data_IF_584084279149
#
_entry.id   IF_584084279149
#
_cell.length_a   1.000
_cell.length_b   1.000
_cell.length_c   1.000
_cell.angle_alpha   90.00
_cell.angle_beta   90.00
_cell.angle_gamma   90.00
#
_symmetry.space_group_name_H-M   'P 1'
#
loop_
_entity.id
_entity.type
_entity.pdbx_description
1 polymer ?
#
# COMPACT_ATOMS: atom_id res chain seq x y z
N UNK A 1 0.40 0.66 -21.50
CA UNK A 1 1.37 1.36 -22.16
C UNK A 1 1.76 2.06 -20.53
N UNK A 2 3.55 2.38 -20.73
CA UNK A 2 4.16 3.13 -19.68
C UNK A 2 4.27 4.33 -20.31
N UNK A 3 4.14 5.72 -20.21
CA UNK A 3 4.21 6.97 -20.24
C UNK A 3 3.86 6.69 -22.01
N UNK A 4 3.24 5.99 -22.70
CA UNK A 4 2.87 6.09 -24.21
C UNK A 4 4.28 5.06 -24.75
N UNK A 5 4.73 4.33 -24.20
CA UNK A 5 5.74 3.53 -24.97
C UNK A 5 5.12 2.51 -24.38
N UNK A 6 5.44 1.46 -25.34
CA UNK A 6 5.24 0.13 -25.35
C UNK A 6 6.31 -0.62 -24.69
N UNK A 7 5.95 -1.11 -23.40
CA UNK A 7 7.06 -1.86 -22.90
C UNK A 7 6.53 -3.59 -22.39
N UNK A 8 6.95 -4.05 -23.05
CA UNK A 8 7.24 -5.87 -22.54
C UNK A 8 8.26 -6.36 -22.13
N UNK A 9 8.51 -6.90 -21.04
CA UNK A 9 9.01 -8.46 -20.57
C UNK A 9 8.67 -9.08 -19.86
N UNK A 10 8.93 -10.21 -19.52
CA UNK A 10 9.23 -11.37 -18.16
C UNK A 10 9.84 -11.05 -17.56
N UNK A 11 9.81 -11.20 -16.52
CA UNK A 11 10.86 -11.18 -15.17
C UNK A 11 10.56 -10.68 -14.00
N UNK A 12 11.40 -10.50 -12.93
CA UNK A 12 11.05 -10.06 -11.88
C UNK A 12 11.21 -8.85 -11.57
N UNK A 13 10.23 -7.95 -10.73
CA UNK A 13 9.98 -6.73 -10.36
C UNK A 13 10.26 -6.38 -9.15
N UNK A 14 11.10 -4.99 -8.91
CA UNK A 14 11.60 -4.42 -7.77
C UNK A 14 10.85 -3.03 -7.59
N UNK A 15 10.20 -3.04 -6.84
CA UNK A 15 9.89 -1.70 -6.47
C UNK A 15 10.04 -1.41 -4.45
N UNK A 16 10.99 0.18 -4.66
CA UNK A 16 11.11 0.37 -3.91
C UNK A 16 10.71 1.96 -3.46
N UNK A 17 9.82 1.79 -2.34
CA UNK A 17 9.30 2.90 -1.45
C UNK A 17 9.93 3.72 -0.21
N UNK A 18 10.34 4.66 -0.35
CA UNK A 18 11.42 5.44 1.20
C UNK A 18 10.08 6.37 1.58
N UNK A 19 9.84 5.91 2.77
CA UNK A 19 9.09 7.26 3.32
C UNK A 19 7.81 6.98 3.37
N UNK A 20 6.89 6.21 3.41
CA UNK A 20 6.00 6.25 3.02
C UNK A 20 4.83 6.09 3.78
N UNK A 21 4.13 7.35 4.21
CA UNK A 21 3.33 7.52 5.35
C UNK A 21 2.01 7.52 4.65
N UNK A 22 1.01 6.88 5.53
CA UNK A 22 -0.55 6.45 5.25
C UNK A 22 -1.43 6.73 6.26
N UNK A 23 -2.27 7.56 6.00
CA UNK A 23 -3.38 8.02 6.52
C UNK A 23 -4.43 7.44 6.67
N UNK A 24 -4.93 6.66 7.91
CA UNK A 24 -6.22 5.86 8.28
C UNK A 24 -6.99 6.42 9.07
N UNK A 25 -8.17 6.54 7.99
CA UNK A 25 -9.42 6.90 9.15
C UNK A 25 -10.49 5.17 9.02
N UNK A 26 -10.80 4.75 10.81
CA UNK A 26 -11.35 3.88 10.77
C UNK A 26 -12.65 4.18 11.85
N UNK A 27 -13.58 3.70 11.03
CA UNK A 27 -14.94 3.66 11.51
C UNK A 27 -15.18 2.94 12.41
N UNK A 28 -16.27 2.89 13.76
CA UNK A 28 -16.29 1.89 14.57
C UNK A 28 -17.32 2.41 15.30
N UNK A 29 -18.18 1.19 16.09
CA UNK A 29 -19.13 1.03 17.23
C UNK A 29 -18.32 -0.01 18.35
N UNK A 30 -18.33 0.66 19.53
CA UNK A 30 -18.52 -0.41 20.93
C UNK A 30 -19.88 -0.49 20.70
N UNK A 31 -19.33 -2.42 20.83
CA UNK A 31 -20.66 -3.77 20.82
C UNK A 31 -20.19 -4.82 22.12
N UNK A 32 -20.98 -5.29 22.48
CA UNK A 32 -20.79 -6.37 23.48
C UNK A 32 -20.34 -7.96 22.70
N UNK A 33 -19.32 -8.08 23.16
CA UNK A 33 -18.70 -9.72 21.95
C UNK A 33 -19.51 -10.71 22.61
N UNK A 34 -19.09 -12.29 22.52
CA UNK A 34 -20.04 -13.03 23.03
C UNK A 34 -20.14 -13.72 24.70
N UNK A 35 -18.82 -12.77 25.36
CA UNK A 35 -18.49 -12.73 26.10
C UNK A 35 -19.31 -11.55 27.08
N UNK A 36 -19.67 -10.94 26.71
CA UNK A 36 -20.15 -9.75 27.42
C UNK A 36 -19.04 -8.65 27.64
N UNK A 37 -17.94 -8.76 26.99
CA UNK A 37 -17.21 -8.00 27.06
C UNK A 37 -17.22 -6.50 25.97
N UNK A 38 -17.31 -5.17 26.05
CA UNK A 38 -17.41 -4.44 25.25
C UNK A 38 -16.15 -4.31 24.26
N UNK A 39 -16.18 -4.34 23.26
CA UNK A 39 -14.78 -4.19 22.49
C UNK A 39 -15.14 -3.70 21.31
N UNK A 40 -14.70 -2.61 21.28
CA UNK A 40 -14.52 -1.99 19.60
C UNK A 40 -14.37 -2.65 18.20
N UNK A 41 -15.42 -2.58 17.79
CA UNK A 41 -15.58 -2.95 16.67
C UNK A 41 -15.75 -2.51 15.38
N UNK A 42 -14.81 -2.81 14.61
CA UNK A 42 -14.41 -1.83 13.09
C UNK A 42 -15.15 -2.09 11.75
N UNK A 43 -15.66 -1.05 11.64
CA UNK A 43 -16.70 -1.19 10.32
C UNK A 43 -16.41 -1.28 9.10
N UNK A 44 -15.83 0.23 8.72
CA UNK A 44 -14.83 0.40 7.22
C UNK A 44 -14.28 1.21 7.85
N UNK A 45 -13.26 1.82 6.56
CA UNK A 45 -11.85 2.50 6.38
C UNK A 45 -12.15 3.39 5.44
N UNK A 46 -11.34 4.28 5.47
CA UNK A 46 -11.21 5.54 4.16
C UNK A 46 -9.29 5.36 4.46
N UNK A 47 -8.87 5.35 3.81
CA UNK A 47 -7.04 5.80 3.39
C UNK A 47 -6.83 7.02 2.35
N UNK A 48 -5.60 7.46 2.69
CA UNK A 48 -5.06 8.10 2.04
C UNK A 48 -3.24 7.81 1.75
N UNK A 49 -2.76 8.32 1.02
CA UNK A 49 -0.91 7.75 1.41
C UNK A 49 -0.19 8.58 0.10
N UNK A 50 0.93 9.05 1.15
CA UNK A 50 1.72 9.83 0.33
C UNK A 50 3.78 8.88 0.15
N UNK A 51 4.06 8.84 -0.66
CA UNK A 51 5.07 8.54 -0.75
C UNK A 51 6.17 9.85 -0.74
N UNK A 52 7.23 10.25 -0.17
CA UNK A 52 7.69 11.45 0.15
C UNK A 52 9.29 10.77 0.06
N UNK A 53 9.92 9.81 0.67
CA UNK A 53 11.37 9.68 0.21
C UNK A 53 11.61 9.36 -0.72
N UNK A 54 10.48 9.17 -2.07
CA UNK A 54 11.04 8.99 -3.41
C UNK A 54 10.88 7.28 -3.50
N UNK A 55 10.39 7.02 -5.11
CA UNK A 55 10.67 5.67 -5.39
C UNK A 55 11.34 5.53 -6.21
N UNK A 56 11.81 3.89 -6.80
CA UNK A 56 12.53 3.27 -7.71
C UNK A 56 12.47 1.54 -7.93
N UNK A 57 12.25 1.49 -9.24
CA UNK A 57 11.81 0.68 -10.22
C UNK A 57 12.83 0.13 -10.79
N UNK A 58 13.01 -1.07 -10.65
CA UNK A 58 13.34 -2.25 -11.72
C UNK A 58 12.53 -3.50 -11.88
N UNK A 59 12.58 -3.50 -13.36
CA UNK A 59 12.36 -4.21 -14.34
C UNK A 59 13.39 -5.38 -14.63
N UNK A 60 12.94 -6.60 -14.52
CA UNK A 60 14.11 -7.44 -14.75
C UNK A 60 13.52 -8.06 -16.34
N UNK A 61 14.67 -8.17 -17.32
CA UNK A 61 14.35 -8.29 -18.63
C UNK A 61 13.19 -7.15 -19.35
N UNK A 62 13.15 -6.67 -19.11
CA UNK A 62 12.75 -5.10 -19.96
C UNK A 62 13.26 -5.38 -21.54
N UNK A 63 11.77 -5.52 -22.26
CA UNK A 63 12.46 -5.60 -23.57
C UNK A 63 13.26 -6.39 -24.32
N UNK A 64 12.85 -7.51 -23.73
CA UNK A 64 14.08 -8.52 -23.93
C UNK A 64 15.42 -8.72 -23.80
N UNK A 65 15.57 -8.23 -23.11
CA UNK A 65 17.18 -7.63 -22.36
C UNK A 65 18.03 -6.69 -23.11
N UNK A 66 17.49 -5.96 -24.19
CA UNK A 66 17.48 -4.80 -24.46
C UNK A 66 18.32 -3.67 -23.61
N UNK A 67 19.45 -3.84 -23.22
CA UNK A 67 19.88 -3.18 -22.18
C UNK A 67 19.79 -1.65 -22.45
N UNK A 68 20.03 -1.35 -23.79
CA UNK A 68 20.12 0.23 -23.50
C UNK A 68 18.21 0.73 -23.59
N UNK A 69 17.28 0.27 -24.25
CA UNK A 69 16.20 0.25 -23.63
C UNK A 69 15.46 0.27 -22.75
N UNK A 70 15.87 -1.00 -21.82
CA UNK A 70 16.04 -1.54 -20.43
C UNK A 70 16.46 0.04 -19.45
N UNK A 71 17.77 0.29 -19.85
CA UNK A 71 18.38 1.49 -19.62
C UNK A 71 17.80 2.56 -19.36
N UNK A 72 17.03 2.99 -20.44
CA UNK A 72 16.21 4.42 -20.52
C UNK A 72 14.62 4.52 -19.80
N UNK A 73 14.75 3.10 -19.54
CA UNK A 73 13.33 2.99 -19.61
C UNK A 73 12.93 3.49 -17.84
N UNK A 74 14.60 3.04 -16.99
CA UNK A 74 14.62 2.73 -16.12
C UNK A 74 15.01 4.06 -15.23
N UNK A 75 15.44 4.90 -16.38
CA UNK A 75 16.33 5.94 -16.10
C UNK A 75 14.77 7.32 -16.03
N UNK A 76 13.86 7.10 -17.35
CA UNK A 76 12.71 7.91 -17.39
C UNK A 76 11.39 7.40 -16.28
N UNK A 77 11.63 5.86 -15.45
CA UNK A 77 10.46 5.65 -14.57
C UNK A 77 11.05 6.15 -13.28
N UNK A 78 12.22 6.01 -12.78
CA UNK A 78 13.06 6.35 -11.75
C UNK A 78 13.17 8.36 -11.41
N UNK A 79 12.80 9.32 -12.34
CA UNK A 79 13.20 10.42 -12.69
C UNK A 79 11.92 10.73 -12.51
N UNK A 80 10.68 9.85 -12.95
CA UNK A 80 9.31 10.89 -12.96
C UNK A 80 8.84 9.91 -11.79
N UNK A 81 8.98 9.12 -10.82
CA UNK A 81 8.24 7.82 -10.06
C UNK A 81 7.05 8.67 -9.31
N UNK A 82 6.85 9.91 -9.06
CA UNK A 82 5.71 10.73 -8.22
C UNK A 82 4.84 10.12 -9.54
N UNK A 83 4.81 10.31 -10.99
CA UNK A 83 3.37 10.13 -11.75
C UNK A 83 3.02 8.53 -11.62
N UNK A 84 4.28 7.51 -11.43
CA UNK A 84 3.62 5.95 -11.38
C UNK A 84 2.97 5.70 -10.04
N UNK A 85 3.60 6.35 -8.75
CA UNK A 85 2.76 6.18 -7.67
C UNK A 85 1.41 7.03 -7.88
N UNK A 86 1.42 8.04 -8.29
CA UNK A 86 -0.18 8.36 -9.06
C UNK A 86 -1.10 7.44 -9.78
N UNK A 87 -0.77 6.93 -10.34
CA UNK A 87 -0.98 6.01 -11.48
C UNK A 87 -1.33 4.93 -11.11
N UNK A 88 -0.46 4.22 -10.15
CA UNK A 88 -0.46 2.73 -9.89
C UNK A 88 -0.17 2.55 -8.49
N UNK A 89 -0.05 3.25 -7.73
CA UNK A 89 0.45 3.02 -6.13
C UNK A 89 -0.40 2.59 -5.45
N UNK A 90 -2.10 3.11 -5.60
CA UNK A 90 -3.23 3.03 -4.72
C UNK A 90 -3.50 1.37 -5.09
N UNK A 91 -2.74 0.20 -6.40
CA UNK A 91 -3.20 -1.08 -7.01
C UNK A 91 -2.51 -1.66 -5.72
N UNK A 92 -1.22 -1.43 -5.45
CA UNK A 92 -0.54 -2.15 -4.18
C UNK A 92 -0.77 -1.74 -2.69
N UNK A 93 -1.11 -0.44 -2.53
CA UNK A 93 -1.02 0.28 -1.40
C UNK A 93 -2.36 -0.54 -0.69
N UNK A 94 -3.74 -0.28 -1.41
CA UNK A 94 -5.32 -0.92 -1.22
C UNK A 94 -4.88 -2.24 -0.50
N UNK A 95 -4.13 -3.35 -0.90
CA UNK A 95 -3.78 -4.57 -0.61
C UNK A 95 -3.11 -5.06 0.48
N UNK A 96 -2.49 -3.33 0.94
CA UNK A 96 -1.67 -3.51 1.95
C UNK A 96 -2.11 -3.26 3.46
N UNK A 97 -3.22 -1.87 3.25
CA UNK A 97 -4.15 -1.12 4.26
C UNK A 97 -4.99 -2.27 4.31
N UNK A 98 -5.81 -3.13 3.44
CA UNK A 98 -6.77 -3.61 3.77
C UNK A 98 -6.52 -4.84 4.58
N UNK A 99 -5.18 -5.60 4.50
CA UNK A 99 -4.24 -6.41 5.74
C UNK A 99 -4.22 -5.87 6.61
N UNK A 100 -3.67 -4.41 6.76
CA UNK A 100 -3.43 -4.26 8.03
C UNK A 100 -4.97 -3.63 8.72
N UNK A 101 -5.81 -3.42 8.25
CA UNK A 101 -7.47 -3.15 8.42
C UNK A 101 -7.85 -4.07 8.96
N UNK A 102 -8.01 -5.00 8.42
CA UNK A 102 -8.09 -6.55 8.82
C UNK A 102 -7.59 -7.47 10.66
N UNK A 103 -6.32 -7.27 10.53
CA UNK A 103 -5.65 -7.40 11.64
C UNK A 103 -6.11 -6.17 12.54
N UNK A 104 -6.02 -5.31 12.74
CA UNK A 104 -6.61 -4.59 13.67
C UNK A 104 -8.00 -4.53 14.06
N UNK A 105 -8.52 -4.90 12.58
CA UNK A 105 -10.34 -5.25 13.22
C UNK A 105 -10.23 -6.66 14.08
N UNK A 106 -9.50 -7.30 14.19
CA UNK A 106 -9.64 -9.04 14.69
C UNK A 106 -8.85 -8.71 15.75
N UNK A 107 -7.81 -7.85 15.77
CA UNK A 107 -7.51 -7.78 17.33
C UNK A 107 -8.76 -7.06 18.42
N UNK A 108 -8.49 -5.64 17.84
CA UNK A 108 -9.95 -5.02 18.60
C UNK A 108 -11.25 -5.59 18.75
N UNK A 109 -11.51 -6.29 18.18
CA UNK A 109 -12.63 -7.28 18.32
C UNK A 109 -12.80 -8.25 19.44
N UNK A 110 -11.30 -8.21 19.59
CA UNK A 110 -10.71 -9.62 20.41
C UNK A 110 -10.56 -9.28 22.15
N UNK A 111 -10.35 -8.14 22.19
CA UNK A 111 -9.79 -6.97 23.77
C UNK A 111 -11.23 -6.52 24.25
N UNK A 112 -11.02 -6.99 25.56
CA UNK A 112 -11.94 -5.62 26.02
C UNK A 112 -11.83 -4.65 26.08
N UNK A 113 -12.50 -3.56 26.09
CA UNK A 113 -12.42 -2.30 25.92
C UNK A 113 -11.43 -1.77 26.74
N UNK A 114 -11.69 -2.21 28.33
CA UNK A 114 -11.48 -1.85 29.52
C UNK A 114 -10.02 -2.42 29.59
N UNK A 115 -9.33 -3.05 28.69
CA UNK A 115 -7.97 -3.55 29.42
C UNK A 115 -6.92 -3.31 28.15
N UNK A 116 -7.54 -2.24 26.98
CA UNK A 116 -6.09 -1.59 26.27
C UNK A 116 -6.80 -0.51 25.88
N UNK A 117 -7.82 0.51 26.21
CA UNK A 117 -8.37 2.02 26.51
C UNK A 117 -7.82 2.39 27.93
N UNK A 118 -6.61 3.64 28.26
CA UNK A 118 -6.27 4.32 29.11
C UNK A 118 -7.79 5.23 29.12
N UNK A 119 -8.45 5.64 30.15
CA UNK A 119 -9.04 6.52 30.74
C UNK A 119 -8.89 8.03 30.97
#
# INVERSE_FOLDING_TARGET
>A
MLYGLPVSGNGRTIAKMNNVIIDLLCFYEIVKNKDGYDVMNLKHYDYDFNVIGGASYFFENAFNDDEEKSNQIHSIINSHWRIKIYKYGDHFISKIVAKIFTGIKNYLASQNLKDIAIY
#
